data_IF_194330134724
#
_entry.id   IF_194330134724
#
_cell.length_a   1.000
_cell.length_b   1.000
_cell.length_c   1.000
_cell.angle_alpha   90.00
_cell.angle_beta   90.00
_cell.angle_gamma   90.00
#
_symmetry.space_group_name_H-M   'P 1'
#
loop_
_entity.id
_entity.type
_entity.pdbx_description
1 polymer ?
#
# COMPACT_ATOMS: atom_id res chain seq x y z
N UNK A 1 -42.13 19.12 5.94
CA UNK A 1 -41.11 18.60 4.68
C UNK A 1 -40.50 19.61 4.11
N UNK A 2 -40.71 20.74 3.86
CA UNK A 2 -40.25 21.77 3.27
C UNK A 2 -38.59 22.32 3.34
N UNK A 3 -37.91 22.23 4.12
CA UNK A 3 -36.62 22.50 4.21
C UNK A 3 -35.65 21.77 3.28
N UNK A 4 -35.97 20.41 3.16
CA UNK A 4 -35.21 20.10 2.34
C UNK A 4 -35.76 20.15 0.61
N UNK A 5 -36.69 20.79 0.14
CA UNK A 5 -37.11 20.90 -1.08
C UNK A 5 -36.53 22.30 -1.32
N UNK A 6 -36.15 22.96 -0.30
CA UNK A 6 -35.65 24.60 -0.76
C UNK A 6 -34.51 24.59 -1.76
N UNK A 7 -34.75 25.17 -2.68
CA UNK A 7 -33.72 25.59 -3.64
C UNK A 7 -32.31 26.02 -2.96
N UNK A 8 -32.29 26.69 -2.04
CA UNK A 8 -31.19 27.50 -1.15
C UNK A 8 -30.25 26.49 -0.28
N UNK A 9 -30.97 25.81 0.41
CA UNK A 9 -30.68 24.72 0.80
C UNK A 9 -29.79 23.89 0.22
N UNK A 10 -30.93 23.43 -0.83
CA UNK A 10 -29.79 22.20 -2.01
C UNK A 10 -28.63 22.89 -2.95
N UNK A 11 -28.93 23.71 -3.23
CA UNK A 11 -28.39 24.57 -3.54
C UNK A 11 -27.02 25.22 -3.05
N UNK A 12 -27.01 25.72 -1.92
CA UNK A 12 -26.14 26.30 -0.79
C UNK A 12 -25.31 25.11 0.05
N UNK A 13 -26.75 24.37 0.78
CA UNK A 13 -25.83 23.23 1.43
C UNK A 13 -25.33 22.04 0.51
N UNK A 14 -25.86 21.62 -0.47
CA UNK A 14 -25.61 20.93 -1.15
C UNK A 14 -23.77 21.03 -1.63
N UNK A 15 -23.68 22.34 -2.20
CA UNK A 15 -22.17 23.08 -2.86
C UNK A 15 -21.64 22.97 -1.71
N UNK A 16 -21.75 23.56 -0.43
CA UNK A 16 -20.66 23.43 0.58
C UNK A 16 -20.23 22.14 1.34
N UNK A 17 -21.54 21.13 1.26
CA UNK A 17 -21.45 19.68 1.93
C UNK A 17 -20.57 19.30 0.75
N UNK A 18 -20.76 19.26 -0.50
CA UNK A 18 -20.11 18.74 -1.18
C UNK A 18 -18.68 18.90 -1.68
N UNK A 19 -18.36 20.18 -1.70
CA UNK A 19 -16.75 21.02 -1.32
C UNK A 19 -16.50 20.51 -0.34
N UNK A 20 -17.06 20.21 0.85
CA UNK A 20 -15.83 19.74 1.83
C UNK A 20 -15.84 18.48 2.38
N UNK A 21 -16.64 17.30 1.19
CA UNK A 21 -16.22 15.73 0.88
C UNK A 21 -15.45 15.64 0.30
N UNK A 22 -15.34 16.94 -0.90
CA UNK A 22 -14.38 16.25 -1.84
C UNK A 22 -13.12 17.16 -1.43
N UNK A 23 -12.85 17.97 -0.34
CA UNK A 23 -11.58 18.49 0.15
C UNK A 23 -10.86 16.96 1.23
N UNK A 24 -11.90 16.52 1.73
CA UNK A 24 -11.55 15.39 2.58
C UNK A 24 -11.26 13.94 2.18
N UNK A 25 -11.80 13.74 0.60
CA UNK A 25 -11.54 12.76 0.24
C UNK A 25 -9.91 13.17 -0.86
N UNK A 26 -10.09 14.24 -1.37
CA UNK A 26 -8.69 15.00 -2.00
C UNK A 26 -7.47 14.55 -0.75
N UNK A 27 -7.22 15.31 0.22
CA UNK A 27 -6.80 15.21 1.60
C UNK A 27 -6.63 13.75 1.66
N UNK A 28 -7.39 12.90 1.85
CA UNK A 28 -7.31 11.13 2.24
C UNK A 28 -6.24 10.83 1.27
N UNK A 29 -6.88 10.95 0.11
CA UNK A 29 -5.90 10.03 -1.47
C UNK A 29 -4.80 10.69 -1.52
N UNK A 30 -4.64 12.15 -1.14
CA UNK A 30 -3.29 12.37 -1.51
C UNK A 30 -2.21 12.38 0.16
N UNK A 31 -2.63 11.97 1.09
CA UNK A 31 -1.53 11.46 2.23
C UNK A 31 -1.36 10.27 1.89
N UNK A 32 -2.38 9.17 1.62
CA UNK A 32 -2.04 7.74 0.98
C UNK A 32 -1.13 7.73 0.18
N UNK A 33 -1.00 8.94 -0.95
CA UNK A 33 0.18 8.64 -1.90
C UNK A 33 1.47 8.98 -1.54
N UNK A 34 1.65 9.83 -0.52
CA UNK A 34 2.73 10.69 -0.34
C UNK A 34 3.90 9.54 0.99
N UNK A 35 2.74 8.65 1.50
CA UNK A 35 3.25 7.68 2.46
C UNK A 35 3.85 6.04 1.55
N UNK A 36 3.28 6.16 0.66
CA UNK A 36 3.73 5.35 -0.78
C UNK A 36 5.07 5.91 -1.54
N UNK A 37 4.82 6.76 -1.53
CA UNK A 37 6.47 7.94 -2.14
C UNK A 37 7.07 7.58 -1.03
N UNK A 38 7.31 7.79 -0.38
CA UNK A 38 7.98 7.47 1.22
C UNK A 38 8.71 6.60 1.40
N UNK A 39 7.68 5.61 0.83
CA UNK A 39 8.47 3.85 1.27
C UNK A 39 9.11 3.59 0.19
N UNK A 40 8.65 4.33 -1.32
CA UNK A 40 9.41 3.69 -2.37
C UNK A 40 10.92 4.37 -2.26
N UNK A 41 11.07 5.75 -1.56
CA UNK A 41 12.39 6.62 -1.84
C UNK A 41 13.01 5.70 -0.79
N UNK A 42 12.51 4.96 0.36
CA UNK A 42 13.07 4.09 1.66
C UNK A 42 13.72 2.80 0.90
N UNK A 43 13.43 2.33 -0.40
CA UNK A 43 13.70 1.11 -1.03
C UNK A 43 15.03 1.57 -2.03
N UNK A 44 14.81 2.91 -2.31
CA UNK A 44 15.31 3.42 -3.33
C UNK A 44 17.12 3.83 -2.90
N UNK A 45 16.64 4.30 -1.38
CA UNK A 45 17.32 3.98 -0.22
C UNK A 45 18.50 2.93 0.07
N UNK A 46 17.73 2.56 0.66
CA UNK A 46 18.15 0.55 0.60
C UNK A 46 19.03 0.30 -0.57
N UNK A 47 18.59 0.27 -1.33
CA UNK A 47 19.36 -0.29 -2.94
C UNK A 47 20.59 0.32 -3.38
N UNK A 48 20.67 1.87 -3.18
CA UNK A 48 21.73 2.71 -3.29
C UNK A 48 22.94 2.04 -2.68
N UNK A 49 22.57 1.91 -1.32
CA UNK A 49 23.54 2.13 -0.33
C UNK A 49 24.12 0.20 -0.81
N UNK A 50 23.45 -0.76 -0.78
CA UNK A 50 23.79 -2.11 -1.30
C UNK A 50 24.51 -1.93 -2.15
N UNK A 51 23.97 -1.19 -3.53
CA UNK A 51 25.01 -1.22 -4.27
C UNK A 51 26.25 -0.63 -4.54
N UNK A 52 26.54 0.58 -3.36
CA UNK A 52 27.70 0.60 -3.41
C UNK A 52 28.41 0.34 -2.78
N UNK A 53 27.75 -0.66 -1.66
CA UNK A 53 29.26 -1.45 -1.44
C UNK A 53 29.53 -2.72 -1.83
N UNK A 54 28.41 -3.47 -2.42
CA UNK A 54 29.07 -4.64 -3.20
C UNK A 54 30.44 -5.00 -3.86
N UNK A 55 31.35 -3.54 -4.73
CA UNK A 55 32.61 -3.77 -4.71
C UNK A 55 33.42 -4.22 -3.75
N UNK A 56 32.97 -3.80 -2.52
CA UNK A 56 34.03 -3.84 -1.60
C UNK A 56 33.95 -5.02 -0.72
N UNK A 57 32.85 -5.61 -1.46
CA UNK A 57 32.74 -7.45 -0.63
C UNK A 57 33.96 -8.37 -1.91
N UNK A 58 33.84 -7.53 -2.76
CA UNK A 58 34.72 -8.45 -3.77
C UNK A 58 35.89 -8.54 -3.55
N UNK A 59 36.33 -6.99 -3.36
CA UNK A 59 37.66 -6.90 -2.61
C UNK A 59 38.05 -7.20 -0.91
N UNK A 60 37.11 -7.74 -0.30
CA UNK A 60 37.28 -8.41 0.69
C UNK A 60 37.44 -6.91 1.85
N UNK A 61 37.44 -5.91 1.50
CA UNK A 61 37.37 -4.28 2.19
C UNK A 61 35.88 -3.75 2.53
N UNK A 62 35.74 -4.29 3.66
CA UNK A 62 34.33 -3.88 4.31
C UNK A 62 34.56 -2.49 5.17
N UNK A 63 33.93 -1.43 4.86
CA UNK A 63 34.01 -0.06 5.89
C UNK A 63 33.05 -0.14 7.34
N UNK A 64 33.88 0.49 7.93
CA UNK A 64 33.36 0.05 9.61
C UNK A 64 32.40 0.75 9.69
N UNK A 65 31.95 0.51 10.67
CA UNK A 65 30.35 1.44 11.19
C UNK A 65 29.78 2.89 10.63
N UNK A 66 30.91 3.31 11.33
CA UNK A 66 31.30 4.95 11.39
C UNK A 66 31.05 5.43 9.90
N UNK A 67 32.13 4.41 9.12
CA UNK A 67 31.70 5.24 7.74
C UNK A 67 30.42 4.81 6.73
N UNK A 68 29.71 3.48 7.31
CA UNK A 68 28.39 2.77 6.86
C UNK A 68 27.26 4.15 7.27
N UNK A 69 27.25 4.46 8.78
CA UNK A 69 26.37 5.24 9.28
C UNK A 69 26.32 6.81 8.53
N UNK A 70 27.72 6.84 8.20
CA UNK A 70 27.89 8.33 7.61
C UNK A 70 27.61 8.06 6.14
N UNK A 71 27.72 7.05 5.80
CA UNK A 71 27.01 6.46 4.50
C UNK A 71 24.93 6.75 4.18
N UNK A 72 24.76 6.08 5.12
CA UNK A 72 23.57 5.93 5.44
C UNK A 72 22.47 7.49 5.61
N UNK A 73 23.39 8.66 6.15
CA UNK A 73 22.98 9.42 6.61
C UNK A 73 23.31 10.36 5.18
N UNK A 74 23.65 10.43 4.75
CA UNK A 74 24.29 11.30 3.52
C UNK A 74 23.13 10.72 2.14
N UNK A 75 23.04 9.41 2.36
CA UNK A 75 22.16 8.94 1.20
C UNK A 75 20.58 9.13 1.47
N UNK A 76 19.86 9.47 2.88
CA UNK A 76 19.05 9.68 3.23
C UNK A 76 18.44 10.98 2.90
N UNK A 77 19.84 11.73 3.52
CA UNK A 77 19.18 13.41 2.75
C UNK A 77 18.87 13.60 1.60
N UNK A 78 19.85 13.10 0.27
CA UNK A 78 19.55 12.61 -0.81
C UNK A 78 18.22 12.88 -1.22
N UNK A 79 17.68 11.74 -0.54
CA UNK A 79 16.59 11.06 -0.92
C UNK A 79 15.04 11.79 0.25
N UNK A 80 15.23 12.67 0.96
CA UNK A 80 14.61 13.08 1.85
C UNK A 80 14.25 12.61 2.61
N UNK A 81 14.23 11.34 3.03
CA UNK A 81 13.63 10.23 4.67
C UNK A 81 14.47 10.56 5.38
N UNK A 82 13.65 9.58 6.47
CA UNK A 82 14.50 9.55 7.86
C UNK A 82 15.41 8.59 7.74
N UNK A 83 16.58 8.55 8.26
CA UNK A 83 17.60 7.49 8.64
C UNK A 83 17.58 6.86 9.59
N UNK A 84 16.58 6.65 10.31
CA UNK A 84 16.18 5.87 11.37
C UNK A 84 15.09 5.02 10.52
N UNK A 85 14.48 5.36 9.51
CA UNK A 85 13.87 4.15 8.41
C UNK A 85 14.92 3.45 7.51
N UNK A 86 15.40 3.75 6.92
CA UNK A 86 16.35 3.38 6.83
C UNK A 86 17.16 1.59 7.03
N UNK A 87 17.67 1.35 6.16
CA UNK A 87 18.85 -0.44 6.45
C UNK A 87 19.88 0.57 7.68
N UNK A 88 19.91 -0.50 8.90
CA UNK A 88 20.79 -0.34 9.42
C UNK A 88 22.03 -1.22 9.23
N UNK A 89 23.31 -0.82 10.01
CA UNK A 89 24.33 -2.02 9.40
C UNK A 89 24.48 -3.19 9.53
N UNK A 90 23.82 -3.63 10.91
CA UNK A 90 23.05 -4.93 10.57
C UNK A 90 22.79 -5.48 9.65
N UNK A 91 21.08 -5.03 9.40
CA UNK A 91 20.12 -5.13 8.25
C UNK A 91 20.97 -4.96 6.79
N UNK A 92 22.25 -4.28 6.82
CA UNK A 92 22.59 -4.29 5.48
C UNK A 92 23.56 -5.20 5.17
N UNK A 93 24.15 -5.76 6.63
CA UNK A 93 24.88 -7.14 6.53
C UNK A 93 24.45 -8.21 6.04
N UNK A 94 22.75 -8.58 6.60
CA UNK A 94 21.93 -9.35 6.48
C UNK A 94 21.34 -9.76 5.30
N UNK A 95 21.24 -8.28 3.94
CA UNK A 95 20.62 -8.20 2.68
C UNK A 95 21.99 -8.95 1.92
N UNK A 96 23.35 -8.06 2.41
CA UNK A 96 24.39 -8.78 1.24
C UNK A 96 24.84 -9.65 1.62
N UNK A 97 24.59 -10.55 3.11
CA UNK A 97 24.84 -11.74 3.10
C UNK A 97 24.08 -12.90 2.25
N UNK A 98 22.64 -12.56 2.43
CA UNK A 98 21.63 -13.49 1.43
C UNK A 98 21.63 -13.17 0.13
N UNK A 99 21.88 -12.08 -0.21
CA UNK A 99 22.53 -11.48 -2.04
C UNK A 99 23.92 -12.36 -2.12
N UNK A 100 24.82 -12.83 -1.46
CA UNK A 100 26.07 -13.47 -1.52
C UNK A 100 25.22 -14.89 -1.68
N UNK A 101 24.57 -15.47 -1.02
CA UNK A 101 23.80 -16.86 -0.88
C UNK A 101 23.17 -17.34 -1.66
N UNK A 102 22.57 -16.47 -2.22
CA UNK A 102 21.29 -16.81 -3.45
C UNK A 102 22.16 -16.76 -4.73
N UNK A 103 23.42 -16.37 -4.69
CA UNK A 103 24.09 -16.18 -6.00
C UNK A 103 24.67 -17.72 -6.51
N UNK A 104 24.07 -17.78 -7.32
CA UNK A 104 24.44 -18.66 -8.24
C UNK A 104 25.97 -19.47 -8.79
N UNK A 105 26.42 -18.00 -9.33
CA UNK A 105 28.04 -17.49 -9.55
C UNK A 105 29.22 -17.90 -8.79
N UNK A 106 29.10 -17.61 -7.69
CA UNK A 106 30.17 -17.72 -6.48
C UNK A 106 29.63 -19.08 -6.09
N UNK A 107 31.46 -19.33 -6.04
CA UNK A 107 32.06 -20.90 -5.42
C UNK A 107 31.59 -20.75 -3.88
N UNK A 108 30.79 -22.30 -3.78
CA UNK A 108 30.97 -22.17 -1.77
C UNK A 108 31.99 -21.40 -1.17
N UNK A 109 33.32 -21.79 -1.71
CA UNK A 109 34.23 -20.94 -0.93
C UNK A 109 34.24 -19.90 -0.64
N UNK A 110 34.35 -18.88 -2.13
CA UNK A 110 34.40 -17.43 -2.27
C UNK A 110 33.26 -16.77 -1.17
N UNK A 111 31.88 -17.70 -1.00
CA UNK A 111 30.93 -17.55 -0.17
C UNK A 111 30.80 -17.06 1.11
N UNK A 112 31.27 -18.19 1.59
CA UNK A 112 32.40 -18.41 3.27
C UNK A 112 33.22 -17.28 3.68
N UNK A 113 34.09 -16.69 2.36
CA UNK A 113 34.86 -15.68 3.20
C UNK A 113 34.15 -14.73 3.13
N UNK A 114 33.67 -14.28 1.84
CA UNK A 114 32.24 -12.82 2.15
C UNK A 114 31.44 -12.98 2.70
N UNK A 115 31.17 -13.59 3.53
CA UNK A 115 30.02 -13.66 4.37
C UNK A 115 30.91 -13.82 6.11
N UNK A 116 32.07 -14.30 6.09
CA UNK A 116 33.09 -14.13 7.21
C UNK A 116 33.15 -12.48 7.07
N UNK A 117 33.94 -11.76 6.56
CA UNK A 117 34.05 -10.33 6.32
C UNK A 117 32.87 -9.57 6.73
N UNK A 118 31.61 -10.17 6.81
CA UNK A 118 30.59 -9.35 6.91
C UNK A 118 29.76 -9.40 8.70
N UNK A 119 30.25 -10.85 8.70
CA UNK A 119 29.69 -10.96 10.38
C UNK A 119 30.09 -10.18 11.67
N UNK A 120 31.34 -8.96 11.62
CA UNK A 120 31.44 -8.98 12.44
C UNK A 120 30.32 -7.25 12.79
N UNK A 121 29.59 -7.29 11.48
CA UNK A 121 28.69 -6.12 11.70
C UNK A 121 27.03 -6.52 12.04
N UNK A 122 26.86 -8.12 11.90
CA UNK A 122 25.87 -8.91 12.63
C UNK A 122 25.37 -9.15 14.01
N UNK A 123 26.92 -9.10 14.63
CA UNK A 123 27.02 -9.59 15.61
C UNK A 123 26.94 -10.94 16.27
N UNK A 124 27.31 -11.60 17.45
CA UNK A 124 26.20 -12.52 17.76
C UNK A 124 25.17 -12.46 18.44
N UNK A 125 24.19 -13.62 17.78
CA UNK A 125 23.10 -13.86 18.39
C UNK A 125 22.19 -13.46 19.62
N UNK A 126 22.25 -12.16 20.09
CA UNK A 126 21.52 -12.31 21.22
C UNK A 126 20.21 -12.21 20.97
N UNK A 127 19.27 -12.85 21.93
CA UNK A 127 18.09 -13.04 21.94
C UNK A 127 17.19 -11.79 21.50
N UNK A 128 16.44 -12.30 20.78
CA UNK A 128 15.40 -11.24 19.94
C UNK A 128 15.04 -9.93 20.58
N UNK A 129 15.61 -8.85 20.23
CA UNK A 129 15.74 -7.55 21.00
C UNK A 129 14.39 -7.04 20.26
N UNK A 130 13.84 -6.14 21.05
CA UNK A 130 13.11 -5.29 20.99
C UNK A 130 12.71 -4.59 19.85
N UNK A 131 13.92 -4.60 19.22
CA UNK A 131 14.25 -3.78 17.65
C UNK A 131 13.21 -4.90 16.28
N UNK A 132 13.75 -6.04 16.71
CA UNK A 132 13.41 -6.92 15.58
C UNK A 132 11.69 -6.82 15.66
N UNK A 133 11.10 -6.95 16.92
CA UNK A 133 9.78 -6.86 16.47
C UNK A 133 9.01 -5.73 16.59
N UNK A 134 9.71 -4.32 16.47
CA UNK A 134 9.85 -3.16 16.33
C UNK A 134 9.57 -3.12 14.66
N UNK A 135 10.45 -4.05 14.16
CA UNK A 135 11.07 -4.62 12.33
C UNK A 135 9.78 -4.95 12.04
N UNK A 136 9.42 -6.21 12.57
CA UNK A 136 8.40 -7.17 11.64
C UNK A 136 7.23 -6.58 11.94
N UNK A 137 6.65 -5.65 13.35
CA UNK A 137 5.25 -4.53 12.86
C UNK A 137 5.36 -3.30 11.82
N UNK A 138 7.02 -2.88 11.19
CA UNK A 138 7.03 -1.75 10.42
C UNK A 138 6.68 -2.32 9.13
N UNK A 139 7.13 -3.89 9.14
CA UNK A 139 6.94 -4.65 7.50
C UNK A 139 5.60 -5.15 7.51
N UNK A 140 4.79 -5.38 8.38
CA UNK A 140 3.42 -5.61 8.61
C UNK A 140 2.31 -4.24 7.88
N UNK A 141 3.38 -3.07 8.59
CA UNK A 141 2.41 -2.22 8.17
C UNK A 141 2.22 -1.63 6.54
N UNK A 142 3.60 -1.24 6.32
CA UNK A 142 3.76 -2.19 4.62
C UNK A 142 3.48 -2.38 3.89
N UNK A 143 3.02 -3.61 4.34
CA UNK A 143 1.61 -5.03 3.64
C UNK A 143 0.54 -4.71 3.59
N UNK A 144 -0.18 -4.11 4.84
CA UNK A 144 -1.07 -3.54 4.56
C UNK A 144 -1.68 -2.41 4.18
N UNK A 145 -0.50 -1.80 4.26
CA UNK A 145 -0.88 -0.24 2.97
C UNK A 145 -1.17 -0.63 1.83
N UNK A 146 0.01 -1.26 1.16
CA UNK A 146 -0.32 -1.56 -0.24
C UNK A 146 -1.55 -2.51 -0.75
N UNK A 147 -2.29 -3.23 0.40
CA UNK A 147 -3.31 -4.06 0.30
C UNK A 147 -4.61 -3.35 0.97
N UNK A 148 -4.46 -2.38 1.36
CA UNK A 148 -6.07 -1.70 1.58
C UNK A 148 -6.42 -0.21 0.73
N UNK A 149 -4.87 0.22 0.23
CA UNK A 149 -5.35 0.77 -1.45
C UNK A 149 -5.71 0.45 -2.51
N UNK A 150 -5.26 -0.81 -3.00
CA UNK A 150 -5.89 -1.58 -3.90
C UNK A 150 -7.52 -2.10 -3.75
N UNK A 151 -8.12 -2.52 -2.47
CA UNK A 151 -9.36 -2.71 -2.25
C UNK A 151 -10.00 -1.10 -2.16
N UNK A 152 -9.74 -0.24 -2.03
CA UNK A 152 -10.25 1.35 -1.80
C UNK A 152 -10.08 1.68 -2.96
N UNK A 153 -9.26 1.35 -4.51
CA UNK A 153 -9.45 1.98 -5.61
C UNK A 153 -10.36 1.40 -6.54
N UNK A 154 -10.68 -0.23 -6.21
CA UNK A 154 -11.45 -0.75 -7.10
C UNK A 154 -13.25 -0.47 -6.13
N UNK A 155 -12.75 -0.31 -5.21
CA UNK A 155 -14.53 0.22 -4.53
C UNK A 155 -14.90 1.29 -5.14
N UNK A 156 -14.40 1.99 -5.08
CA UNK A 156 -14.20 3.74 -5.19
C UNK A 156 -14.63 3.35 -6.94
N UNK A 157 -14.28 2.75 -7.98
CA UNK A 157 -14.33 2.69 -9.36
C UNK A 157 -15.45 2.17 -9.46
N UNK A 158 -16.27 0.92 -8.85
CA UNK A 158 -17.39 0.23 -8.66
C UNK A 158 -18.65 1.14 -8.18
N UNK A 159 -18.14 2.26 -7.24
CA UNK A 159 -19.49 2.86 -6.34
C UNK A 159 -19.76 3.78 -7.59
N UNK A 160 -18.35 4.62 -7.99
CA UNK A 160 -18.59 5.45 -9.34
C UNK A 160 -19.40 5.19 -10.46
N UNK A 161 -19.05 3.95 -11.23
CA UNK A 161 -19.58 3.09 -12.26
C UNK A 161 -21.33 3.12 -12.18
N UNK A 162 -21.88 2.36 -10.82
CA UNK A 162 -22.99 2.43 -10.28
C UNK A 162 -23.58 3.80 -10.14
N UNK A 163 -23.13 4.64 -9.93
CA UNK A 163 -23.46 5.76 -9.47
C UNK A 163 -23.81 6.08 -11.21
N UNK A 164 -23.07 6.04 -12.41
CA UNK A 164 -23.68 6.35 -12.95
C UNK A 164 -24.61 5.78 -13.80
N UNK A 165 -24.77 4.52 -13.93
CA UNK A 165 -25.87 3.68 -14.25
C UNK A 165 -26.90 3.75 -14.13
N UNK A 166 -26.95 4.14 -11.96
CA UNK A 166 -28.42 4.80 -11.76
C UNK A 166 -28.59 6.26 -12.30
N UNK A 167 -27.72 7.12 -12.43
CA UNK A 167 -28.43 8.14 -12.97
C UNK A 167 -28.73 8.10 -14.35
N UNK A 168 -28.52 7.21 -15.13
CA UNK A 168 -28.47 7.10 -16.41
C UNK A 168 -30.05 6.20 -16.71
N UNK A 169 -30.06 5.63 -16.06
CA UNK A 169 -31.30 4.63 -15.86
C UNK A 169 -32.30 5.86 -14.91
N UNK A 170 -32.33 6.41 -14.25
CA UNK A 170 -32.97 7.59 -13.75
C UNK A 170 -33.50 8.24 -14.50
N UNK A 171 -32.69 8.69 -15.86
CA UNK A 171 -33.13 9.55 -16.60
C UNK A 171 -34.04 9.03 -17.94
N UNK A 172 -33.37 7.81 -18.12
CA UNK A 172 -34.51 7.29 -19.06
C UNK A 172 -35.97 6.40 -18.47
N UNK A 173 -35.83 6.48 -17.36
CA UNK A 173 -37.36 6.44 -16.95
C UNK A 173 -37.87 7.37 -16.00
N UNK A 174 -38.12 8.71 -16.95
CA UNK A 174 -38.75 9.70 -16.80
C UNK A 174 -40.28 8.77 -16.77
N UNK A 175 -40.53 9.12 -14.69
CA UNK A 175 -41.63 9.09 -14.18
C UNK A 175 -42.88 10.14 -14.72
N UNK A 176 -43.87 9.64 -15.39
CA UNK A 176 -44.78 10.28 -16.02
C UNK A 176 -45.69 10.85 -14.94
N UNK A 177 -45.97 12.02 -14.91
CA UNK A 177 -46.59 12.69 -13.68
C UNK A 177 -47.80 12.04 -12.78
N UNK A 178 -48.99 11.53 -13.70
CA UNK A 178 -49.86 10.90 -13.37
C UNK A 178 -49.82 9.53 -12.37
N UNK A 179 -48.37 9.13 -12.85
CA UNK A 179 -48.24 7.33 -11.86
C UNK A 179 -48.49 7.35 -10.46
N UNK A 180 -49.32 6.08 -10.09
CA UNK A 180 -49.50 6.38 -8.76
C UNK A 180 -48.58 6.16 -8.16
N UNK A 181 -48.63 6.86 -6.35
CA UNK A 181 -47.57 6.99 -5.23
C UNK A 181 -46.74 5.06 -5.02
N UNK A 182 -47.41 4.29 -5.60
CA UNK A 182 -47.10 2.83 -5.03
C UNK A 182 -46.47 2.91 -6.77
N UNK A 183 -46.48 3.10 -8.02
CA UNK A 183 -45.91 3.10 -9.06
C UNK A 183 -44.48 3.33 -9.19
N UNK A 184 -44.66 4.96 -8.57
CA UNK A 184 -43.42 5.78 -8.11
C UNK A 184 -42.27 5.52 -7.44
N UNK A 185 -43.01 4.35 -6.10
CA UNK A 185 -41.89 4.06 -5.36
C UNK A 185 -41.43 2.63 -5.75
N UNK A 186 -41.99 1.96 -6.54
CA UNK A 186 -41.34 0.84 -6.90
C UNK A 186 -40.07 1.05 -8.12
N UNK A 187 -40.72 1.74 -8.98
CA UNK A 187 -39.86 2.45 -10.22
C UNK A 187 -38.52 3.22 -9.84
N UNK A 188 -38.95 3.66 -8.39
CA UNK A 188 -37.44 4.20 -8.16
C UNK A 188 -36.64 3.39 -7.10
N UNK A 189 -37.23 2.00 -6.12
CA UNK A 189 -36.60 1.58 -5.29
C UNK A 189 -35.92 0.14 -5.81
N UNK A 190 -36.89 0.14 -7.06
CA UNK A 190 -35.98 -1.70 -7.48
C UNK A 190 -34.69 -1.31 -8.33
N UNK A 191 -34.67 -0.57 -9.11
CA UNK A 191 -33.36 -0.07 -9.30
C UNK A 191 -32.23 -0.25 -8.54
N UNK A 192 -32.59 0.92 -7.51
CA UNK A 192 -31.76 0.70 -6.33
C UNK A 192 -31.31 -0.82 -5.70
N UNK A 193 -32.39 -1.12 -5.76
CA UNK A 193 -31.96 -2.69 -5.09
C UNK A 193 -31.01 -3.43 -6.14
N UNK A 194 -31.44 -3.30 -7.32
CA UNK A 194 -30.65 -4.15 -8.15
C UNK A 194 -29.39 -3.39 -8.63
N UNK A 195 -28.63 -2.82 -8.23
CA UNK A 195 -27.98 -1.76 -8.26
C UNK A 195 -27.18 -1.86 -6.81
N UNK A 196 -27.56 -2.27 -5.75
CA UNK A 196 -27.43 -2.28 -4.46
C UNK A 196 -26.63 -4.25 -4.32
N UNK A 197 -27.29 -4.85 -4.89
CA UNK A 197 -27.22 -6.06 -4.98
C UNK A 197 -26.35 -6.94 -5.72
N UNK A 198 -25.95 -6.08 -7.07
CA UNK A 198 -24.57 -6.07 -8.19
C UNK A 198 -23.52 -5.78 -6.86
N UNK A 199 -23.51 -4.59 -6.26
CA UNK A 199 -22.73 -4.07 -5.54
C UNK A 199 -22.00 -5.28 -4.34
N UNK A 200 -23.04 -6.02 -3.91
CA UNK A 200 -22.54 -6.52 -2.56
C UNK A 200 -22.10 -7.97 -3.31
N UNK A 201 -22.37 -8.66 -4.72
CA UNK A 201 -21.97 -9.82 -5.08
C UNK A 201 -20.50 -9.40 -5.80
N UNK A 202 -20.38 -8.16 -6.36
CA UNK A 202 -19.35 -7.64 -6.60
C UNK A 202 -18.42 -7.89 -5.11
N UNK A 203 -18.31 -7.17 -4.63
CA UNK A 203 -17.58 -7.11 -3.07
C UNK A 203 -17.44 -8.32 -2.74
N UNK A 204 -18.31 -9.46 -2.91
CA UNK A 204 -18.31 -11.01 -2.32
C UNK A 204 -17.37 -11.42 -3.23
N UNK A 205 -17.12 -11.68 -4.58
CA UNK A 205 -16.34 -11.51 -5.30
C UNK A 205 -15.00 -11.31 -5.50
N UNK A 206 -14.48 -10.12 -4.58
CA UNK A 206 -13.30 -9.85 -4.42
C UNK A 206 -12.99 -10.13 -3.31
N UNK A 207 -13.89 -10.65 -1.97
CA UNK A 207 -13.21 -11.61 -0.96
C UNK A 207 -12.97 -12.77 -1.27
N UNK A 208 -13.66 -13.49 -2.32
CA UNK A 208 -13.28 -15.11 -2.38
C UNK A 208 -12.34 -14.76 -3.28
N UNK A 209 -11.87 -14.16 -3.97
CA UNK A 209 -10.65 -13.83 -5.05
C UNK A 209 -9.51 -14.15 -3.81
N UNK A 210 -9.49 -12.38 -3.32
CA UNK A 210 -8.12 -12.49 -2.24
C UNK A 210 -8.43 -13.37 -1.46
N UNK A 211 -9.02 -14.63 -0.90
CA UNK A 211 -9.00 -15.52 -0.57
C UNK A 211 -8.25 -16.79 -1.08
N UNK A 212 -8.85 -17.28 -2.30
CA UNK A 212 -7.99 -18.01 -3.21
C UNK A 212 -6.77 -17.49 -3.14
N UNK A 213 -6.52 -16.51 -3.58
CA UNK A 213 -5.05 -16.13 -3.68
C UNK A 213 -4.03 -15.88 -2.63
N UNK A 214 -4.45 -16.01 -1.48
CA UNK A 214 -4.11 -16.28 0.08
C UNK A 214 -3.54 -17.77 0.26
N UNK A 215 -4.78 -18.56 -0.39
CA UNK A 215 -4.23 -20.08 -0.17
C UNK A 215 -2.99 -20.55 -1.58
N UNK A 216 -3.13 -19.88 -2.70
CA UNK A 216 -2.40 -20.54 -3.84
C UNK A 216 -1.06 -20.09 -3.33
N UNK A 217 -0.73 -18.46 -2.58
CA UNK A 217 0.37 -17.78 -1.93
C UNK A 217 0.84 -19.25 -0.49
N UNK A 218 0.21 -19.64 -0.35
CA UNK A 218 0.63 -20.41 1.06
C UNK A 218 1.03 -22.06 -0.02
N UNK A 219 0.42 -22.46 -0.59
CA UNK A 219 0.58 -23.80 -1.35
C UNK A 219 2.05 -23.65 -2.22
N UNK A 220 2.47 -22.24 -3.11
CA UNK A 220 3.54 -22.15 -3.53
C UNK A 220 4.88 -21.39 -2.56
N UNK A 221 5.06 -22.15 -1.01
CA UNK A 221 5.75 -21.60 0.29
C UNK A 221 5.84 -22.92 0.47
N UNK A 222 5.37 -24.10 -0.29
CA UNK A 222 5.29 -25.46 0.58
C UNK A 222 6.47 -26.46 -0.22
N UNK A 223 5.87 -25.65 -1.15
CA UNK A 223 6.73 -26.49 -2.79
C UNK A 223 8.23 -25.78 -2.52
#
# INVERSE_FOLDING_TARGET
>A
MDFLTNEWVVGIGGGVLSGLIVTLLTRYIFTKRDNREYYRKLDLVNKEILYALRPGISEGAMPNEAILKALIIATSRKYKVNSQDVFQPKQIAEELIKEIMDSSFISFESKSTYCATLSYLVGETKPKSEAEEIEVKRLNKHYQIKQNQQTSMVLGLFTGATSVVVTFMSMNMRVEDGASLVEKVYMTTFPMMLAASAALVSIAGIFAYLRLRKEKNKLEQQT
#
